data_IF_005126511798
#
_entry.id   IF_005126511798
#
_cell.length_a   1.000
_cell.length_b   1.000
_cell.length_c   1.000
_cell.angle_alpha   90.00
_cell.angle_beta   90.00
_cell.angle_gamma   90.00
#
_symmetry.space_group_name_H-M   'P 1'
#
loop_
_entity.id
_entity.type
_entity.pdbx_description
1 polymer ?
#
# COMPACT_ATOMS: atom_id res chain seq x y z
N UNK A 1 7.57 -3.29 11.98
CA UNK A 1 8.02 -2.66 11.41
C UNK A 1 7.15 -1.51 11.52
N UNK A 2 7.44 -0.40 11.92
CA UNK A 2 5.88 1.12 12.01
C UNK A 2 6.87 2.03 11.06
N UNK A 3 6.10 2.42 10.29
CA UNK A 3 6.51 3.65 9.68
C UNK A 3 5.52 4.97 9.59
N UNK A 4 6.55 5.73 9.91
CA UNK A 4 6.48 7.32 10.60
C UNK A 4 6.23 8.30 9.00
N UNK A 5 5.52 9.37 8.97
CA UNK A 5 6.36 10.51 8.36
C UNK A 5 6.46 12.08 9.40
N UNK A 6 7.18 11.91 10.08
CA UNK A 6 7.97 12.81 10.96
C UNK A 6 6.86 13.15 12.12
N UNK A 7 7.36 14.37 13.07
CA UNK A 7 8.27 13.65 14.67
C UNK A 7 7.00 13.84 15.77
N UNK A 8 7.65 13.14 16.93
CA UNK A 8 6.40 11.79 17.45
C UNK A 8 5.72 12.98 18.65
N UNK A 9 4.41 12.37 19.11
CA UNK A 9 4.39 12.02 20.40
C UNK A 9 3.06 11.07 20.37
N UNK A 10 3.67 9.76 20.39
CA UNK A 10 2.57 8.54 21.08
C UNK A 10 1.23 8.39 20.16
N UNK A 11 0.98 7.30 19.36
CA UNK A 11 -0.33 6.79 18.83
C UNK A 11 -1.35 7.55 18.21
N UNK A 12 -1.30 8.63 17.75
CA UNK A 12 -2.66 9.37 17.42
C UNK A 12 -2.05 10.55 16.00
N UNK A 13 -2.86 10.39 14.95
CA UNK A 13 -2.99 10.84 13.58
C UNK A 13 -2.84 12.76 14.05
N UNK A 14 -1.59 13.35 13.56
CA UNK A 14 -1.48 14.49 14.06
C UNK A 14 -1.83 15.45 13.45
N UNK A 15 -2.97 16.62 12.99
CA UNK A 15 -3.73 17.51 12.09
C UNK A 15 -3.12 18.25 12.46
N UNK A 16 -2.01 19.37 11.61
CA UNK A 16 -1.55 20.18 11.73
C UNK A 16 -1.83 21.07 10.49
N UNK A 17 -2.57 22.19 11.16
CA UNK A 17 -3.47 23.57 10.36
C UNK A 17 -2.54 24.61 10.28
N UNK A 18 -1.42 25.08 9.09
CA UNK A 18 -0.88 26.23 8.92
C UNK A 18 -0.99 26.47 7.89
N UNK A 19 -1.56 27.70 7.69
CA UNK A 19 -1.87 28.66 6.25
C UNK A 19 -2.20 27.82 5.25
N UNK A 20 -3.47 27.71 5.82
CA UNK A 20 -4.60 26.93 4.87
C UNK A 20 -4.28 25.65 4.44
N UNK A 21 -3.17 24.95 4.72
CA UNK A 21 -2.80 23.52 4.38
C UNK A 21 -3.23 22.46 5.94
N UNK A 22 -3.44 21.24 5.37
CA UNK A 22 -3.46 20.23 6.32
C UNK A 22 -2.71 19.02 5.82
N UNK A 23 -1.82 18.89 7.21
CA UNK A 23 -0.75 18.07 6.86
C UNK A 23 -1.56 16.66 8.28
N UNK A 24 -1.17 15.59 7.29
CA UNK A 24 -1.72 14.40 8.62
C UNK A 24 -0.26 13.37 8.82
N UNK A 25 -0.20 12.88 9.61
CA UNK A 25 0.77 12.15 10.40
C UNK A 25 0.49 11.12 10.96
N UNK A 26 0.60 9.80 10.32
CA UNK A 26 0.47 8.45 11.04
C UNK A 26 1.72 7.31 11.08
N UNK A 27 1.47 6.68 12.63
CA UNK A 27 2.24 5.10 12.30
C UNK A 27 1.50 4.05 12.12
N UNK A 28 2.15 2.93 11.44
CA UNK A 28 1.18 1.81 11.34
C UNK A 28 2.03 0.72 11.01
N UNK A 29 1.90 -0.13 11.45
CA UNK A 29 2.33 -1.70 10.82
C UNK A 29 2.64 -1.59 9.61
N UNK A 30 4.13 -1.94 8.96
CA UNK A 30 4.21 -2.26 7.29
C UNK A 30 3.55 -3.91 6.97
N UNK A 31 3.63 -4.71 8.18
CA UNK A 31 3.19 -5.86 7.80
C UNK A 31 2.19 -5.76 9.61
N UNK A 32 1.18 -6.37 8.86
CA UNK A 32 -0.45 -6.55 9.50
C UNK A 32 -1.07 -7.68 9.53
N UNK A 33 -1.73 -8.63 10.64
CA UNK A 33 -2.61 -9.48 10.26
C UNK A 33 -3.46 -9.25 9.41
N UNK A 34 -3.81 -10.09 8.59
CA UNK A 34 -4.92 -10.65 7.87
C UNK A 34 -6.40 -10.57 8.60
N UNK A 35 -7.01 -10.09 8.06
CA UNK A 35 -8.74 -9.92 8.36
C UNK A 35 -8.93 -11.45 9.50
N UNK A 36 -8.60 -12.28 8.88
CA UNK A 36 -8.62 -13.74 9.75
C UNK A 36 -7.67 -13.97 10.68
N UNK A 37 -6.91 -13.60 10.79
CA UNK A 37 -5.43 -13.92 11.95
C UNK A 37 -4.49 -14.48 11.18
N UNK A 38 -4.95 -15.20 10.25
CA UNK A 38 -4.35 -16.71 10.12
C UNK A 38 -2.95 -16.88 8.99
N UNK A 39 -2.57 -15.16 9.15
CA UNK A 39 -1.99 -14.62 7.89
C UNK A 39 -1.21 -13.57 8.45
N UNK A 40 -0.15 -12.98 8.02
CA UNK A 40 0.23 -11.46 7.86
C UNK A 40 0.58 -11.21 6.49
N UNK A 41 0.08 -9.87 6.36
CA UNK A 41 0.09 -9.53 5.21
C UNK A 41 0.61 -8.10 4.83
N UNK A 42 1.29 -7.75 3.70
CA UNK A 42 2.32 -6.68 3.34
C UNK A 42 0.76 -5.41 2.00
N UNK A 43 0.19 -5.10 2.94
CA UNK A 43 -0.60 -4.40 2.22
C UNK A 43 -0.69 -2.98 2.74
N UNK A 44 0.11 -2.16 2.26
CA UNK A 44 0.87 -0.50 2.06
C UNK A 44 0.94 0.59 1.52
N UNK A 45 1.65 1.39 1.76
CA UNK A 45 1.79 2.46 0.34
C UNK A 45 3.46 2.53 0.23
N UNK A 46 3.89 2.04 1.48
CA UNK A 46 5.28 2.26 1.11
C UNK A 46 6.07 2.10 -0.41
N UNK A 47 6.02 1.53 -1.51
CA UNK A 47 6.31 1.11 -2.88
C UNK A 47 6.44 2.57 -3.49
N UNK A 48 4.67 2.77 -3.66
CA UNK A 48 4.01 3.63 -4.17
C UNK A 48 4.91 5.34 -3.40
N UNK A 49 4.89 5.44 -2.15
CA UNK A 49 5.16 6.49 -1.62
C UNK A 49 6.94 6.96 -1.56
N UNK A 50 7.24 5.66 -1.70
CA UNK A 50 9.02 6.04 -2.07
C UNK A 50 9.25 6.86 -3.26
N UNK A 51 8.76 6.19 -4.58
CA UNK A 51 8.30 6.44 -5.46
C UNK A 51 8.33 8.19 -5.76
N UNK A 52 6.91 8.44 -5.16
CA UNK A 52 6.39 9.86 -5.34
C UNK A 52 7.16 11.01 -4.31
N UNK A 53 7.51 10.24 -2.84
CA UNK A 53 7.72 11.16 -2.14
C UNK A 53 8.60 11.04 -1.04
N UNK A 54 9.84 10.47 -1.02
CA UNK A 54 10.40 9.63 -0.50
C UNK A 54 10.63 10.37 0.94
N UNK A 55 10.81 11.27 1.01
CA UNK A 55 11.00 12.88 1.80
C UNK A 55 10.09 12.23 3.01
N UNK A 56 9.17 12.09 3.15
CA UNK A 56 7.94 11.55 4.29
C UNK A 56 8.57 10.56 4.62
N UNK A 57 8.33 9.38 3.92
CA UNK A 57 8.19 7.70 4.64
C UNK A 57 9.74 7.84 5.66
N UNK A 58 9.65 7.33 6.61
CA UNK A 58 10.59 7.09 7.98
C UNK A 58 9.95 5.81 8.80
N UNK A 59 11.15 5.36 9.24
CA UNK A 59 10.65 4.51 10.47
C UNK A 59 10.01 5.39 11.63
N UNK A 60 9.36 4.04 12.47
CA UNK A 60 8.91 5.18 14.01
C UNK A 60 10.09 5.70 14.58
N UNK A 61 11.29 5.73 14.51
CA UNK A 61 12.56 6.26 15.25
C UNK A 61 13.14 7.65 14.75
N UNK A 62 12.00 8.12 13.40
CA UNK A 62 12.70 8.93 12.43
C UNK A 62 14.01 8.40 11.19
N UNK A 63 14.51 7.29 11.78
CA UNK A 63 15.53 6.74 10.62
C UNK A 63 14.74 6.62 9.24
N UNK A 64 15.75 6.71 8.58
CA UNK A 64 15.40 6.47 7.14
C UNK A 64 15.20 4.88 6.89
N UNK A 65 14.91 4.64 5.68
CA UNK A 65 14.50 3.55 5.84
C UNK A 65 15.23 3.10 4.36
N UNK A 66 16.53 2.29 4.87
CA UNK A 66 17.78 1.72 4.36
C UNK A 66 17.30 1.54 2.63
N UNK A 67 17.98 2.19 1.44
CA UNK A 67 18.31 1.80 0.54
C UNK A 67 18.05 0.11 -0.25
N UNK A 68 18.79 -0.60 0.13
CA UNK A 68 19.17 -2.22 0.61
C UNK A 68 17.62 -2.88 0.53
N UNK A 69 16.64 -1.88 1.96
CA UNK A 69 15.53 -2.73 1.98
C UNK A 69 14.52 -2.50 1.09
N UNK A 70 14.49 -1.41 0.39
CA UNK A 70 13.59 -0.43 -0.83
C UNK A 70 13.88 -1.51 -1.89
N UNK A 71 15.32 -1.73 -2.59
CA UNK A 71 15.56 -2.78 -3.29
C UNK A 71 15.25 -4.13 -3.07
N UNK A 72 15.40 -4.59 -2.22
CA UNK A 72 14.57 -6.16 -1.59
C UNK A 72 13.07 -5.93 -1.70
N UNK A 73 12.64 -5.01 -1.24
CA UNK A 73 10.52 -4.90 -1.36
C UNK A 73 10.51 -4.90 -3.21
N UNK A 74 11.21 -4.23 -3.79
CA UNK A 74 10.62 -4.16 -5.53
C UNK A 74 11.13 -5.24 -6.00
N UNK A 75 12.51 -6.01 -5.60
CA UNK A 75 12.53 -7.17 -6.46
C UNK A 75 11.33 -8.38 -5.56
N UNK A 76 11.18 -8.16 -4.64
CA UNK A 76 9.89 -9.26 -4.36
C UNK A 76 8.87 -8.76 -4.85
N UNK A 77 8.08 -7.26 -5.35
CA UNK A 77 7.17 -6.93 -5.59
C UNK A 77 7.52 -7.46 -7.03
N UNK A 78 8.26 -7.17 -7.62
CA UNK A 78 8.06 -7.74 -9.47
C UNK A 78 8.42 -9.40 -9.41
N UNK A 79 8.94 -9.91 -8.28
CA UNK A 79 9.19 -11.60 -8.82
C UNK A 79 7.45 -11.90 -8.33
N UNK A 80 6.69 -11.69 -7.57
CA UNK A 80 5.59 -11.51 -6.58
C UNK A 80 4.51 -11.29 -7.86
N UNK A 81 4.55 -10.21 -8.26
CA UNK A 81 3.84 -9.78 -9.68
C UNK A 81 3.22 -10.26 -10.82
N UNK A 82 1.85 -10.58 -10.58
CA UNK A 82 1.11 -11.30 -11.87
C UNK A 82 0.86 -10.51 -12.98
N UNK A 83 1.37 -10.38 -14.17
CA UNK A 83 0.91 -9.19 -15.12
C UNK A 83 -0.21 -9.86 -15.86
N UNK A 84 -1.43 -8.92 -16.04
CA UNK A 84 -2.29 -8.94 -16.35
C UNK A 84 -2.64 -8.76 -17.97
N UNK A 85 -2.91 -9.24 -18.89
CA UNK A 85 -2.64 -9.15 -20.45
C UNK A 85 -4.37 -8.98 -20.85
N UNK A 86 -4.69 -7.85 -20.29
CA UNK A 86 -6.61 -7.98 -20.58
C UNK A 86 -6.89 -7.93 -21.68
N UNK A 87 -8.11 -8.65 -21.63
CA UNK A 87 -9.23 -8.84 -23.03
C UNK A 87 -10.49 -8.28 -23.00
N UNK A 88 -10.98 -7.85 -24.19
CA UNK A 88 -12.64 -6.88 -23.68
C UNK A 88 -13.00 -8.18 -23.21
N UNK A 89 -13.46 -7.93 -22.00
CA UNK A 89 -14.97 -8.86 -21.25
C UNK A 89 -14.02 -9.40 -19.73
N UNK A 90 -13.15 -9.36 -19.98
CA UNK A 90 -12.20 -9.63 -18.65
C UNK A 90 -12.79 -9.29 -17.76
N UNK A 91 -12.94 -10.21 -16.43
CA UNK A 91 -13.50 -9.65 -15.51
C UNK A 91 -11.91 -10.60 -14.03
N UNK A 92 -11.91 -9.71 -13.04
CA UNK A 92 -10.69 -9.48 -12.49
C UNK A 92 -11.32 -9.33 -10.87
N UNK A 93 -11.49 -10.49 -9.88
CA UNK A 93 -11.92 -10.11 -8.66
C UNK A 93 -10.68 -10.06 -7.71
N UNK A 94 -10.30 -9.06 -7.05
CA UNK A 94 -9.11 -8.86 -5.76
C UNK A 94 -9.79 -9.15 -4.40
N UNK A 95 -8.99 -9.90 -3.83
CA UNK A 95 -9.34 -9.47 -2.09
C UNK A 95 -8.44 -8.62 -1.90
N UNK A 96 -8.58 -7.28 -1.67
CA UNK A 96 -8.08 -5.84 -1.32
C UNK A 96 -7.04 -5.81 -0.03
N UNK A 97 -7.71 -6.85 0.74
CA UNK A 97 -6.83 -6.81 2.30
C UNK A 97 -5.78 -7.91 2.05
N UNK A 98 -5.44 -8.67 0.41
CA UNK A 98 -4.09 -9.57 0.58
C UNK A 98 -3.18 -9.11 -0.81
N UNK A 99 -4.15 -8.22 -1.78
CA UNK A 99 -3.26 -8.18 -2.80
C UNK A 99 -3.01 -6.71 -2.76
N UNK A 100 -1.74 -6.32 -3.25
CA UNK A 100 -1.73 -5.07 -3.91
C UNK A 100 -1.72 -5.30 -5.48
N UNK A 101 -2.19 -3.95 -5.89
CA UNK A 101 -2.43 -3.85 -7.05
C UNK A 101 -1.73 -2.65 -8.00
N UNK A 102 -1.34 -2.68 -9.26
CA UNK A 102 -0.77 -1.45 -9.76
C UNK A 102 -0.86 -1.34 -11.27
N UNK A 103 0.04 -0.86 -11.94
CA UNK A 103 -0.11 -0.83 -13.53
C UNK A 103 1.18 -0.16 -14.26
N UNK A 104 1.28 -1.31 -15.05
CA UNK A 104 2.42 -1.08 -15.83
C UNK A 104 1.80 0.54 -16.86
N UNK A 105 3.08 1.20 -17.33
CA UNK A 105 2.57 2.02 -18.33
C UNK A 105 2.39 1.73 -19.38
N UNK A 106 1.60 2.51 -20.36
CA UNK A 106 0.52 1.78 -21.43
C UNK A 106 0.75 3.25 -22.78
N UNK A 107 0.75 2.69 -23.83
CA UNK A 107 0.60 3.53 -25.11
C UNK A 107 -1.12 3.64 -25.67
N UNK A 108 -1.88 2.40 -25.33
CA UNK A 108 -2.99 2.60 -25.86
C UNK A 108 -3.85 3.73 -25.52
N UNK A 109 -4.39 4.45 -26.48
CA UNK A 109 -5.33 5.63 -25.74
C UNK A 109 -7.26 4.49 -25.84
N UNK A 110 -7.15 3.57 -26.65
CA UNK A 110 -8.72 2.99 -26.12
C UNK A 110 -8.76 1.48 -24.77
N UNK A 111 -7.87 1.77 -24.34
CA UNK A 111 -8.10 1.18 -23.15
C UNK A 111 -8.88 1.50 -21.51
N UNK A 112 -10.00 0.69 -21.97
CA UNK A 112 -10.51 1.16 -20.62
C UNK A 112 -11.05 0.06 -19.09
N UNK A 113 -10.94 0.69 -18.39
CA UNK A 113 -10.98 -0.26 -17.41
C UNK A 113 -12.08 0.44 -16.11
N UNK A 114 -12.74 -0.57 -15.58
CA UNK A 114 -13.62 -0.06 -14.98
C UNK A 114 -13.79 -0.46 -13.39
N UNK A 115 -14.01 -0.07 -12.53
CA UNK A 115 -13.47 -0.51 -11.15
C UNK A 115 -14.69 -0.64 -10.38
N UNK A 116 -14.57 -1.72 -9.49
CA UNK A 116 -16.20 -1.65 -8.72
C UNK A 116 -15.48 -1.68 -7.19
N UNK A 117 -15.99 -1.21 -6.23
CA UNK A 117 -15.74 -1.67 -4.47
C UNK A 117 -16.52 -2.29 -4.07
N UNK A 118 -16.51 -3.28 -3.49
CA UNK A 118 -17.21 -3.75 -2.94
C UNK A 118 -17.41 -3.48 -1.51
N UNK A 119 -18.05 -3.72 -0.21
CA UNK A 119 -18.03 -4.41 1.28
C UNK A 119 -17.97 -5.97 1.24
N UNK A 120 -16.71 -6.40 2.29
CA UNK A 120 -16.54 -7.59 2.23
C UNK A 120 -17.65 -8.53 2.28
N UNK A 121 -17.94 -9.36 1.54
CA UNK A 121 -19.08 -10.38 1.21
C UNK A 121 -18.63 -11.56 2.09
N UNK A 122 -17.63 -11.85 2.27
CA UNK A 122 -16.83 -13.26 2.66
C UNK A 122 -16.41 -12.83 4.45
N UNK A 123 -17.15 -13.95 5.10
CA UNK A 123 -16.86 -14.14 6.25
C UNK A 123 -15.75 -15.06 6.50
N UNK A 124 -15.01 -14.92 7.68
CA UNK A 124 -13.56 -15.59 7.87
C UNK A 124 -14.36 -16.84 8.11
N UNK A 125 -13.71 -17.67 7.21
CA UNK A 125 -14.70 -19.25 7.28
C UNK A 125 -13.77 -19.82 8.83
N UNK A 126 -13.80 -20.22 9.85
CA UNK A 126 -13.45 -20.91 10.96
C UNK A 126 -13.06 -21.94 10.31
N UNK A 127 -12.21 -22.49 9.66
CA UNK A 127 -11.40 -24.09 9.91
C UNK A 127 -11.23 -24.82 11.08
#
# INVERSE_FOLDING_TARGET
MNICTQPISEGLGKQIINDDSVRIEYIFSAVTSSRCGNHQVFINSILPTMQLNPEVLRFEDDSEIPADVMKELNEIAERLTTEMAWQKGDILMIDNTKIMHGRRNFTDEKRNIYIRLCSPAFSCLKM
#
